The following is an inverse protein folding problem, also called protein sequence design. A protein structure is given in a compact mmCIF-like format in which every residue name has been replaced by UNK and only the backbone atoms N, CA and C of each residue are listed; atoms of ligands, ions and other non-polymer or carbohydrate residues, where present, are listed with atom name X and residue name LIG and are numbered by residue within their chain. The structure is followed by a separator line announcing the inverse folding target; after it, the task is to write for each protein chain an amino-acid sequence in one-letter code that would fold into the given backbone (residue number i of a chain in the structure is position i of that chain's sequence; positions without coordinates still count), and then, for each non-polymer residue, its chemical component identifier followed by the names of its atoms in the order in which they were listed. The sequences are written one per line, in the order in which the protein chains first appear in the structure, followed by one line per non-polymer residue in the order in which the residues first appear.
data_IF_880160502497
#
_entry.id   IF_880160502497
#
_cell.length_a   1.000
_cell.length_b   1.000
_cell.length_c   1.000
_cell.angle_alpha   90.00
_cell.angle_beta   90.00
_cell.angle_gamma   90.00
#
_symmetry.space_group_name_H-M   'P 1'
#
loop_
_entity.id
_entity.type
_entity.pdbx_description
1 polymer ?
#
# COMPACT_ATOMS: atom_id res chain seq x y z
N UNK A 1 24.43 -7.74 -1.68
CA UNK A 1 23.33 -8.33 -2.17
C UNK A 1 22.21 -7.70 -2.88
N UNK A 2 21.47 -8.37 -3.77
CA UNK A 2 20.83 -6.98 -4.70
C UNK A 2 18.99 -7.25 -4.07
N UNK A 3 18.43 -6.65 -4.64
CA UNK A 3 16.71 -6.52 -3.84
C UNK A 3 16.37 -7.42 -4.62
N UNK A 4 16.96 -7.79 -5.71
CA UNK A 4 16.19 -9.60 -6.53
C UNK A 4 16.62 -10.53 -5.60
N UNK A 5 17.72 -10.88 -5.60
CA UNK A 5 18.17 -11.97 -4.31
C UNK A 5 17.95 -12.19 -3.22
N UNK A 6 17.80 -10.66 -2.31
CA UNK A 6 17.18 -10.87 -1.20
C UNK A 6 15.82 -11.51 -0.81
N UNK A 7 15.08 -10.80 -2.22
CA UNK A 7 13.72 -11.44 -2.13
C UNK A 7 13.29 -12.76 -2.22
N UNK A 8 14.52 -13.32 -3.40
CA UNK A 8 14.44 -14.96 -3.66
C UNK A 8 15.01 -15.49 -2.76
N UNK A 9 15.88 -15.02 -1.73
CA UNK A 9 16.77 -15.80 -0.69
C UNK A 9 15.41 -15.42 1.04
N UNK A 10 14.23 -14.99 0.58
CA UNK A 10 13.48 -15.28 1.92
C UNK A 10 12.94 -16.49 2.22
N UNK A 11 12.70 -16.76 3.11
CA UNK A 11 12.10 -17.66 3.64
C UNK A 11 11.55 -17.93 5.03
N UNK A 12 11.12 -16.50 5.31
CA UNK A 12 10.03 -16.30 6.57
C UNK A 12 8.47 -16.19 5.63
N UNK A 13 8.07 -16.65 7.49
CA UNK A 13 6.50 -16.78 7.64
C UNK A 13 5.57 -15.61 7.09
N UNK A 14 4.56 -15.77 6.36
CA UNK A 14 3.66 -15.23 5.42
C UNK A 14 2.25 -14.00 6.55
N UNK A 15 2.87 -13.31 7.19
CA UNK A 15 2.11 -12.40 8.25
C UNK A 15 1.14 -11.78 7.49
N UNK A 16 -0.61 -12.07 8.07
CA UNK A 16 -1.90 -11.06 7.65
C UNK A 16 -2.27 -10.38 8.53
N UNK A 17 -1.74 -8.98 8.00
CA UNK A 17 -1.73 -7.45 8.13
C UNK A 17 -3.09 -7.61 8.68
N UNK A 18 -3.63 -6.58 9.46
CA UNK A 18 -4.64 -5.94 9.92
C UNK A 18 -5.47 -4.61 9.01
N UNK A 19 -4.41 -3.95 8.15
CA UNK A 19 -4.91 -2.84 7.21
C UNK A 19 -5.31 -3.03 5.74
N UNK A 20 -5.99 -2.09 5.48
CA UNK A 20 -6.37 -2.41 3.89
C UNK A 20 -6.39 -0.61 3.41
N UNK A 21 -5.80 -0.33 2.10
CA UNK A 21 -6.05 0.92 1.46
C UNK A 21 -7.27 1.11 0.63
N UNK A 22 -8.20 1.89 1.10
CA UNK A 22 -9.05 2.16 0.59
C UNK A 22 -9.00 3.17 -0.25
N UNK A 23 -9.31 3.65 -1.86
CA UNK A 23 -8.98 4.52 -2.57
C UNK A 23 -9.71 4.64 -4.22
N UNK A 24 -9.99 5.98 -3.90
CA UNK A 24 -10.53 6.39 -5.27
C UNK A 24 -10.01 6.93 -6.63
N UNK A 25 -9.36 6.26 -7.42
CA UNK A 25 -8.29 6.68 -8.42
C UNK A 25 -9.41 7.70 -9.19
N UNK A 26 -10.29 6.89 -9.77
CA UNK A 26 -11.32 7.79 -10.51
C UNK A 26 -13.28 8.18 -9.50
N UNK A 27 -13.15 9.40 -9.33
CA UNK A 27 -14.21 9.47 -8.85
C UNK A 27 -16.14 9.08 -9.00
N UNK A 28 -15.81 8.60 -10.27
CA UNK A 28 -17.19 8.01 -11.37
C UNK A 28 -16.75 6.82 -10.95
N UNK A 29 -16.01 6.14 -10.21
CA UNK A 29 -16.07 4.87 -10.15
C UNK A 29 -15.90 4.18 -8.46
N UNK A 30 -16.32 2.78 -8.84
CA UNK A 30 -15.87 2.44 -6.99
C UNK A 30 -14.64 2.57 -6.31
N UNK A 31 -14.77 2.64 -5.06
CA UNK A 31 -13.39 2.34 -4.28
C UNK A 31 -12.83 1.23 -4.71
N UNK A 32 -11.69 1.15 -4.94
CA UNK A 32 -10.97 0.22 -4.87
C UNK A 32 -9.86 0.09 -3.69
N UNK A 33 -9.47 -1.18 -3.18
CA UNK A 33 -9.39 -2.06 -1.80
C UNK A 33 -8.03 -2.31 -2.22
N UNK A 34 -6.80 -2.10 -1.63
CA UNK A 34 -5.53 -2.56 -1.61
C UNK A 34 -5.50 -3.36 -0.52
N UNK A 35 -4.99 -4.34 -0.76
CA UNK A 35 -4.86 -5.16 0.62
C UNK A 35 -3.25 -6.10 0.16
N UNK A 36 -2.06 -5.50 1.45
CA UNK A 36 -1.17 -6.17 0.84
C UNK A 36 -0.80 -7.29 1.28
N UNK A 37 0.04 -8.00 0.33
CA UNK A 37 0.07 -9.87 -0.03
C UNK A 37 1.22 -10.04 1.49
N UNK A 38 1.06 -11.30 1.90
CA UNK A 38 0.99 -11.57 3.59
C UNK A 38 2.78 -11.74 3.46
N UNK A 39 3.95 -12.04 2.20
CA UNK A 39 4.49 -12.49 2.47
C UNK A 39 5.42 -11.05 2.13
N UNK A 40 4.94 -9.79 1.08
CA UNK A 40 5.34 -8.72 1.01
C UNK A 40 5.57 -8.10 2.85
N UNK A 41 4.37 -8.32 3.21
CA UNK A 41 4.08 -7.63 4.80
C UNK A 41 5.20 -7.88 5.36
N UNK A 42 5.26 -9.55 5.69
CA UNK A 42 6.39 -10.30 6.17
C UNK A 42 8.04 -9.72 5.92
N UNK A 43 7.72 -9.39 4.69
CA UNK A 43 9.47 -8.69 4.13
C UNK A 43 9.47 -7.46 4.87
N UNK A 44 8.37 -6.39 4.73
CA UNK A 44 8.47 -5.41 5.48
C UNK A 44 9.11 -5.34 6.63
N UNK A 45 8.32 -5.89 7.44
CA UNK A 45 8.07 -6.38 9.25
C UNK A 45 9.45 -6.45 9.56
N UNK A 46 10.19 -7.80 8.60
CA UNK A 46 11.68 -8.25 9.20
C UNK A 46 12.39 -7.33 8.62
N UNK A 47 12.37 -6.27 7.79
CA UNK A 47 13.60 -5.48 7.36
C UNK A 47 14.43 -5.97 6.33
N UNK A 48 15.76 -4.88 5.85
CA UNK A 48 16.72 -5.50 5.27
C UNK A 48 16.38 -6.24 3.66
N UNK A 49 15.27 -5.73 3.10
CA UNK A 49 14.60 -6.73 2.19
C UNK A 49 14.17 -5.77 1.07
N UNK A 50 13.22 -5.27 1.55
CA UNK A 50 12.44 -4.13 0.70
C UNK A 50 13.79 -2.94 0.31
N UNK A 51 13.51 -1.89 -0.91
CA UNK A 51 14.28 -1.17 -1.22
C UNK A 51 13.35 0.27 -0.81
N UNK A 52 13.98 1.53 -0.73
CA UNK A 52 13.55 2.74 -0.43
C UNK A 52 12.78 3.26 -1.93
N UNK A 53 11.80 3.92 -1.25
CA UNK A 53 10.75 4.28 -2.49
C UNK A 53 10.84 5.15 -3.95
N UNK A 54 12.20 5.94 -3.83
CA UNK A 54 12.68 6.95 -4.36
C UNK A 54 13.55 6.09 -5.44
N UNK A 55 14.08 4.86 -5.25
CA UNK A 55 14.91 3.99 -6.37
C UNK A 55 13.76 3.80 -7.23
N UNK A 56 12.45 3.50 -7.05
CA UNK A 56 11.31 3.24 -8.23
C UNK A 56 11.70 4.22 -9.25
N UNK A 57 11.93 5.65 -9.00
CA UNK A 57 12.08 6.81 -9.75
C UNK A 57 13.20 6.35 -11.16
N UNK A 58 13.91 5.16 -10.71
CA UNK A 58 15.11 5.14 -11.26
C UNK A 58 15.00 4.12 -11.93
N UNK A 59 14.23 3.38 -11.96
CA UNK A 59 13.49 1.93 -12.77
C UNK A 59 13.98 0.67 -11.90
N UNK A 60 14.22 -0.65 -12.61
CA UNK A 60 14.50 -1.47 -12.12
C UNK A 60 16.01 -2.03 -11.65
N UNK A 61 16.94 -1.33 -12.33
CA UNK A 61 18.77 -1.24 -12.07
C UNK A 61 18.26 -0.43 -10.62
N UNK A 62 18.31 0.80 -10.43
CA UNK A 62 18.06 1.15 -9.09
C UNK A 62 17.67 0.57 -7.93
N UNK A 63 16.09 0.07 -8.08
CA UNK A 63 15.49 -0.95 -7.02
C UNK A 63 16.24 -1.98 -7.09
N UNK A 64 17.22 -2.59 -7.77
CA UNK A 64 17.77 -4.00 -7.16
C UNK A 64 19.21 -3.41 -6.76
N UNK A 65 20.12 -2.30 -7.18
CA UNK A 65 21.29 -1.74 -6.49
C UNK A 65 20.76 -0.92 -5.05
N UNK A 66 19.58 -0.91 -4.98
CA UNK A 66 18.92 0.13 -3.67
C UNK A 66 19.58 -0.67 -2.37
N UNK A 67 20.06 0.10 -1.37
CA UNK A 67 20.83 -0.29 0.14
C UNK A 67 18.97 -0.80 1.20
N UNK A 68 19.15 -1.69 0.97
CA UNK A 68 17.42 -2.12 2.09
C UNK A 68 16.83 -1.04 2.71
N UNK A 69 15.54 -1.44 3.33
CA UNK A 69 15.11 -0.37 4.31
C UNK A 69 15.05 -1.26 5.40
N UNK A 70 15.17 -0.71 6.43
CA UNK A 70 15.40 -1.37 7.94
C UNK A 70 13.66 -2.35 7.92
N UNK A 71 13.82 -2.67 9.30
CA UNK A 71 12.16 -3.04 10.01
C UNK A 71 11.50 -2.23 9.91
N UNK A 72 10.11 -2.05 9.76
CA UNK A 72 9.14 -1.22 9.74
C UNK A 72 7.37 -1.45 10.44
N UNK A 73 7.06 -0.83 10.82
CA UNK A 73 5.50 -1.47 11.50
C UNK A 73 5.00 -1.71 10.73
N UNK A 74 3.54 -2.33 10.66
CA UNK A 74 2.66 -2.57 9.82
C UNK A 74 2.19 -1.21 9.12
N UNK A 75 1.87 0.01 10.07
CA UNK A 75 1.53 0.85 9.47
C UNK A 75 2.26 1.90 8.64
N UNK A 76 3.92 1.18 8.79
CA UNK A 76 5.00 2.49 8.03
C UNK A 76 5.11 1.58 6.90
N UNK A 77 4.80 0.24 6.70
CA UNK A 77 4.53 -0.39 5.40
C UNK A 77 3.40 -0.24 4.63
N UNK A 78 2.32 0.23 5.23
CA UNK A 78 0.91 0.58 4.55
C UNK A 78 0.91 1.85 3.91
N UNK A 79 1.90 2.71 4.63
CA UNK A 79 1.73 3.89 4.17
C UNK A 79 3.06 4.20 3.16
N UNK A 80 4.27 2.90 3.28
CA UNK A 80 4.93 2.45 2.08
C UNK A 80 4.14 2.31 0.57
N UNK A 81 3.15 1.05 0.77
CA UNK A 81 2.30 0.24 0.23
C UNK A 81 1.48 1.53 -0.83
N UNK A 82 1.51 2.21 0.13
CA UNK A 82 0.29 3.59 -0.55
C UNK A 82 0.99 4.34 -1.90
N UNK A 83 2.21 4.71 -1.36
CA UNK A 83 3.23 5.76 -2.42
C UNK A 83 3.63 4.87 -3.46
N UNK A 84 4.22 3.27 -3.40
CA UNK A 84 4.39 2.71 -4.41
C UNK A 84 3.73 2.54 -4.87
N UNK A 85 2.25 1.77 -4.77
CA UNK A 85 1.16 1.06 -5.39
C UNK A 85 -0.20 2.28 -6.12
N UNK A 86 -0.30 3.05 -5.23
CA UNK A 86 -1.71 3.85 -5.46
C UNK A 86 -1.26 5.12 -6.30
N UNK A 87 -1.80 5.60 -7.20
CA UNK A 87 -1.51 6.43 -7.94
C UNK A 87 -1.45 7.94 -7.27
N UNK A 88 -0.29 8.47 -7.66
CA UNK A 88 0.08 9.64 -6.86
C UNK A 88 -1.24 10.64 -7.08
N UNK A 89 -2.06 11.11 -7.73
CA UNK A 89 -2.82 12.02 -7.54
C UNK A 89 -3.68 11.27 -6.40
N UNK A 90 -3.93 10.49 -6.00
CA UNK A 90 -4.98 9.98 -5.13
C UNK A 90 -4.27 10.50 -3.51
N UNK A 91 -2.82 10.47 -3.31
CA UNK A 91 -2.40 10.60 -2.40
C UNK A 91 -1.44 11.87 -2.08
N UNK A 92 -0.96 12.75 -3.17
CA UNK A 92 0.08 13.77 -3.22
C UNK A 92 -0.73 14.90 -3.73
N UNK A 93 -2.09 14.68 -3.97
CA UNK A 93 -2.97 15.65 -4.70
C UNK A 93 -3.27 17.09 -3.37
N UNK A 94 -2.68 18.26 -3.51
CA UNK A 94 -3.68 19.67 -3.05
C UNK A 94 -4.69 19.70 -4.21
N UNK A 95 -5.11 19.00 -4.90
CA UNK A 95 -6.27 19.54 -6.06
C UNK A 95 -7.99 19.55 -5.39
N UNK A 96 -7.78 19.12 -4.27
CA UNK A 96 -9.34 18.72 -3.69
C UNK A 96 -9.64 18.83 -2.52
N UNK A 97 -10.77 19.35 -2.17
CA UNK A 97 -11.11 19.49 -0.71
C UNK A 97 -11.47 18.68 -0.07
N UNK A 98 -11.31 16.94 -0.77
CA UNK A 98 -11.97 15.70 0.07
C UNK A 98 -10.75 14.93 -0.21
N UNK A 99 -10.80 14.24 0.65
CA UNK A 99 -9.61 12.69 0.97
C UNK A 99 -9.94 11.89 -0.15
N UNK A 100 -8.94 11.03 -0.54
CA UNK A 100 -9.49 10.01 -1.82
C UNK A 100 -8.73 8.22 -1.65
N UNK A 101 -7.79 8.96 -0.26
CA UNK A 101 -7.77 7.23 0.56
C UNK A 101 -8.18 7.13 1.79
N UNK A 102 -8.06 5.85 2.13
CA UNK A 102 -7.92 5.75 4.18
C UNK A 102 -7.18 4.44 3.98
N UNK A 103 -6.30 4.07 4.55
CA UNK A 103 -5.78 2.93 5.51
C UNK A 103 -6.63 2.72 6.77
N UNK A 104 -7.07 1.40 6.29
CA UNK A 104 -8.35 1.34 7.31
C UNK A 104 -8.19 -0.41 7.56
N UNK A 105 -8.72 -0.65 8.76
CA UNK A 105 -8.86 -1.91 9.29
C UNK A 105 -9.50 -2.88 8.70
N UNK A 106 -8.89 -4.30 8.22
CA UNK A 106 -10.22 -5.09 7.55
C UNK A 106 -11.21 -5.09 7.56
N UNK A 107 -11.39 -5.19 8.75
CA UNK A 107 -12.73 -5.53 9.84
C UNK A 107 -13.82 -4.49 9.15
N UNK A 108 -12.96 -3.22 9.26
CA UNK A 108 -14.21 -1.72 8.93
C UNK A 108 -14.80 -2.00 7.37
N UNK A 109 -13.56 -2.61 6.73
CA UNK A 109 -14.34 -3.01 5.51
C UNK A 109 -16.01 -3.81 4.95
N UNK A 110 -16.81 -3.66 4.28
CA UNK A 110 -18.06 -3.82 4.40
C UNK A 110 -17.56 -5.76 3.84
N UNK A 111 -18.27 -6.65 5.08
CA UNK A 111 -18.42 -8.17 4.99
C UNK A 111 -18.55 -8.84 3.96
N UNK A 112 -19.88 -7.80 3.12
CA UNK A 112 -20.73 -8.76 2.11
C UNK A 112 -20.13 -7.79 0.86
N UNK A 113 -19.80 -8.59 -0.04
CA UNK A 113 -19.55 -7.97 -1.47
C UNK A 113 -20.55 -7.36 -2.47
N UNK A 114 -22.10 -7.83 -2.09
CA UNK A 114 -23.18 -7.25 -2.87
C UNK A 114 -23.06 -5.73 -2.71
N UNK A 115 -23.29 -5.30 -4.15
CA UNK A 115 -22.85 -4.07 -4.36
C UNK A 115 -20.99 -3.36 -3.91
N UNK A 116 -20.42 -4.33 -4.35
CA UNK A 116 -19.31 -3.71 -4.22
C UNK A 116 -18.89 -2.78 -5.63
N UNK A 117 -19.79 -2.58 -6.44
CA UNK A 117 -19.32 -1.65 -7.82
C UNK A 117 -20.70 -0.34 -7.33
N UNK A 118 -20.68 0.09 -6.33
CA UNK A 118 -21.40 1.46 -6.15
C UNK A 118 -20.66 1.68 -4.44
N UNK A 119 -19.23 0.86 -3.81
CA UNK A 119 -18.93 1.20 -2.65
C UNK A 119 -17.88 2.83 -3.00
N UNK A 120 -18.20 4.25 -1.78
CA UNK A 120 -17.78 4.94 -2.01
C UNK A 120 -17.45 5.85 -0.74
N UNK A 121 -16.39 6.36 -0.60
CA UNK A 121 -15.42 7.08 0.93
C UNK A 121 -16.84 7.80 1.35
N UNK A 122 -17.03 7.69 2.52
CA UNK A 122 -17.67 8.65 3.20
C UNK A 122 -16.54 10.06 2.94
N UNK A 123 -17.39 11.31 2.35
CA UNK A 123 -17.12 12.44 2.64
C UNK A 123 -17.15 13.00 4.31
N UNK A 124 -16.01 13.18 4.69
CA UNK A 124 -16.18 14.06 6.14
C UNK A 124 -16.64 15.63 6.25
N UNK A 125 -17.56 15.98 5.06
CA UNK A 125 -18.29 17.14 4.70
C UNK A 125 -19.88 16.86 4.97
N UNK A 126 -19.85 15.15 5.07
CA UNK A 126 -21.52 14.73 4.92
C UNK A 126 -22.08 14.80 6.90
N UNK A 127 -21.38 15.34 7.24
CA UNK A 127 -22.14 15.26 8.75
C UNK A 127 -22.68 16.83 9.15
#
# INVERSE_FOLDING_TARGET
MTTSQRIAAWRGTPVSGQYAIAFEANLDEPVSVLIPDPSWLAMALAGGILPPLDAYAGGLEAVDAAAPLGPMTEEQAMEYLLQKDVPAHVWDAPAGNRRRFAITRKDMLPKSRQWRGAWKLKDLSDD
#
